data_IF_960005283280
#
_entry.id   IF_960005283280
#
_cell.length_a   1.000
_cell.length_b   1.000
_cell.length_c   1.000
_cell.angle_alpha   90.00
_cell.angle_beta   90.00
_cell.angle_gamma   90.00
#
_symmetry.space_group_name_H-M   'P 1'
#
loop_
_entity.id
_entity.type
_entity.pdbx_description
1 polymer ?
#
# COMPACT_ATOMS: atom_id res chain seq x y z
N UNK A 1 12.03 -7.57 30.56
CA UNK A 1 10.23 -7.60 29.81
C UNK A 1 11.43 -6.91 28.07
N UNK A 2 11.50 -7.30 26.70
CA UNK A 2 11.95 -6.95 26.20
C UNK A 2 11.37 -5.95 25.37
N UNK A 3 11.84 -4.82 24.60
CA UNK A 3 11.14 -3.75 23.58
C UNK A 3 10.14 -4.57 22.62
N UNK A 4 10.42 -5.87 22.35
CA UNK A 4 9.63 -6.67 21.08
C UNK A 4 8.40 -7.36 21.67
N UNK A 5 8.64 -7.63 23.52
CA UNK A 5 7.44 -7.80 24.07
C UNK A 5 6.28 -6.55 24.23
N UNK A 6 6.73 -5.62 24.72
CA UNK A 6 6.71 -4.47 25.10
C UNK A 6 5.45 -3.75 23.81
N UNK A 7 6.30 -3.54 22.68
CA UNK A 7 5.53 -3.50 20.95
C UNK A 7 4.42 -4.57 20.52
N UNK A 8 4.99 -5.48 21.04
CA UNK A 8 3.94 -6.65 20.51
C UNK A 8 2.81 -6.23 21.95
N UNK A 9 2.77 -6.36 22.88
CA UNK A 9 1.94 -6.13 24.04
C UNK A 9 0.79 -4.77 23.39
N UNK A 10 1.41 -3.96 22.72
CA UNK A 10 0.90 -2.23 22.10
C UNK A 10 -0.05 -2.82 21.13
N UNK A 11 0.81 -3.34 19.74
CA UNK A 11 -0.07 -3.75 18.83
C UNK A 11 -0.87 -5.21 18.50
N UNK A 12 -0.61 -5.74 19.48
CA UNK A 12 -1.69 -6.98 19.85
C UNK A 12 -2.48 -7.01 20.65
N UNK A 13 -2.36 -5.44 22.04
CA UNK A 13 -3.51 -5.19 22.83
C UNK A 13 -4.98 -4.91 21.77
N UNK A 14 -4.77 -4.73 20.80
CA UNK A 14 -5.69 -3.86 19.59
C UNK A 14 -6.07 -5.97 18.99
N UNK A 15 -6.21 -7.00 20.02
CA UNK A 15 -7.22 -8.03 19.65
C UNK A 15 -8.57 -7.08 18.94
N UNK A 16 -8.93 -7.67 17.95
CA UNK A 16 -10.46 -7.74 17.21
C UNK A 16 -11.42 -7.19 18.46
N UNK A 17 -11.37 -6.01 19.11
CA UNK A 17 -12.11 -5.60 20.02
C UNK A 17 -13.42 -5.44 19.08
N UNK A 18 -14.39 -6.36 19.29
CA UNK A 18 -15.84 -6.08 18.98
C UNK A 18 -16.36 -4.69 19.85
N UNK A 19 -16.32 -3.42 18.55
CA UNK A 19 -16.85 -2.27 18.90
C UNK A 19 -18.23 -1.92 19.38
N UNK A 20 -17.90 -1.45 20.38
CA UNK A 20 -19.55 -1.39 21.31
C UNK A 20 -20.55 -0.78 20.60
N UNK A 21 -20.01 0.24 19.66
CA UNK A 21 -21.03 0.58 19.07
C UNK A 21 -22.08 0.16 17.54
N UNK A 22 -22.01 -0.92 17.62
CA UNK A 22 -22.51 -2.78 16.48
C UNK A 22 -23.75 -2.57 16.94
N UNK A 23 -24.53 -1.62 17.80
CA UNK A 23 -25.93 -1.84 17.87
C UNK A 23 -27.15 -1.85 17.22
N UNK A 24 -26.91 -1.76 16.27
CA UNK A 24 -27.63 -1.68 15.00
C UNK A 24 -27.53 -2.78 13.60
N UNK A 25 -26.58 -3.18 13.43
CA UNK A 25 -26.33 -4.53 12.73
C UNK A 25 -27.25 -5.34 12.55
N UNK A 26 -27.64 -6.01 11.35
CA UNK A 26 -28.88 -7.13 11.44
C UNK A 26 -27.98 -8.70 11.45
N UNK A 27 -28.58 -9.44 12.40
CA UNK A 27 -28.21 -10.95 12.64
C UNK A 27 -27.11 -11.11 11.62
N UNK A 28 -27.66 -11.24 10.60
CA UNK A 28 -27.25 -11.73 9.58
C UNK A 28 -25.59 -11.76 9.26
N UNK A 29 -26.27 -10.40 8.85
CA UNK A 29 -24.49 -9.32 8.83
C UNK A 29 -23.42 -9.56 9.92
N UNK A 30 -23.44 -9.84 11.44
CA UNK A 30 -22.94 -9.79 12.26
C UNK A 30 -22.06 -11.29 12.81
N UNK A 31 -23.12 -12.14 12.13
CA UNK A 31 -23.00 -14.01 11.80
C UNK A 31 -21.62 -13.93 10.75
N UNK A 32 -21.99 -13.54 9.50
CA UNK A 32 -20.86 -13.41 8.16
C UNK A 32 -20.05 -12.87 9.15
N UNK A 33 -19.31 -11.73 9.46
CA UNK A 33 -18.82 -10.94 10.32
C UNK A 33 -17.94 -11.59 11.08
N UNK A 34 -18.26 -12.37 12.24
CA UNK A 34 -17.67 -13.18 12.76
C UNK A 34 -17.22 -14.53 12.07
N UNK A 35 -17.73 -14.86 10.96
CA UNK A 35 -16.81 -16.12 10.33
C UNK A 35 -15.85 -14.98 9.65
N UNK A 36 -15.65 -14.06 9.01
CA UNK A 36 -14.64 -13.11 8.45
C UNK A 36 -13.57 -13.45 9.42
N UNK A 37 -13.86 -12.98 10.48
CA UNK A 37 -13.01 -12.67 11.53
C UNK A 37 -12.11 -13.77 12.06
N UNK A 38 -12.70 -15.20 12.26
CA UNK A 38 -12.49 -16.19 12.38
C UNK A 38 -11.28 -17.03 11.00
N UNK A 39 -11.76 -16.81 9.96
CA UNK A 39 -10.93 -16.96 9.04
C UNK A 39 -9.17 -16.50 9.01
N UNK A 40 -9.65 -15.11 9.43
CA UNK A 40 -8.42 -13.72 9.24
C UNK A 40 -8.00 -14.46 10.53
N UNK A 41 -8.54 -14.65 11.53
CA UNK A 41 -7.50 -15.28 12.64
C UNK A 41 -6.90 -16.90 12.24
N UNK A 42 -7.36 -17.38 11.34
CA UNK A 42 -6.55 -18.63 10.62
C UNK A 42 -5.38 -18.17 9.81
N UNK A 43 -5.67 -17.05 9.40
CA UNK A 43 -4.78 -16.57 8.29
C UNK A 43 -5.29 -16.94 6.79
N UNK A 44 -5.98 -17.63 6.93
CA UNK A 44 -6.73 -17.62 5.45
C UNK A 44 -7.70 -16.15 5.36
N UNK A 45 -6.73 -15.73 4.92
CA UNK A 45 -7.25 -13.93 4.02
C UNK A 45 -7.90 -13.68 3.08
N UNK A 46 -8.06 -14.79 2.07
CA UNK A 46 -8.74 -14.75 0.77
C UNK A 46 -10.33 -14.97 1.41
N UNK A 47 -10.75 -15.64 2.33
CA UNK A 47 -12.32 -15.99 2.37
C UNK A 47 -12.52 -15.22 3.87
N UNK A 48 -11.21 -14.76 4.50
CA UNK A 48 -11.64 -13.36 5.15
C UNK A 48 -12.30 -12.07 4.82
N UNK A 49 -11.56 -11.69 3.55
CA UNK A 49 -11.90 -11.26 2.69
C UNK A 49 -13.50 -11.13 2.03
N UNK A 50 -13.78 -11.90 1.57
CA UNK A 50 -15.20 -12.93 1.04
C UNK A 50 -16.00 -12.52 1.76
N UNK A 51 -15.48 -12.67 3.27
CA UNK A 51 -16.71 -12.46 4.12
C UNK A 51 -17.10 -11.30 4.56
N UNK A 52 -16.10 -10.39 4.83
CA UNK A 52 -15.94 -9.11 4.71
C UNK A 52 -16.39 -8.41 3.81
N UNK A 53 -16.09 -8.34 2.51
CA UNK A 53 -17.06 -8.43 1.04
C UNK A 53 -18.70 -8.18 1.46
N UNK A 54 -18.88 -9.36 1.64
CA UNK A 54 -20.54 -9.72 2.13
C UNK A 54 -21.03 -8.78 3.36
N UNK A 55 -20.67 -9.28 4.41
CA UNK A 55 -21.04 -8.36 5.59
C UNK A 55 -21.11 -6.58 5.46
N UNK A 56 -19.92 -6.67 4.72
CA UNK A 56 -19.85 -4.86 4.52
C UNK A 56 -21.03 -4.50 3.10
N UNK A 57 -21.61 -5.53 2.39
CA UNK A 57 -22.78 -5.47 1.72
C UNK A 57 -23.85 -5.14 2.51
N UNK A 58 -23.50 -5.92 3.78
CA UNK A 58 -25.44 -5.30 4.61
C UNK A 58 -25.15 -4.78 5.49
N UNK A 59 -24.24 -3.40 5.38
CA UNK A 59 -23.84 -2.66 6.12
C UNK A 59 -23.17 -2.74 7.80
N UNK A 60 -22.43 -4.22 7.95
CA UNK A 60 -21.57 -3.84 9.14
C UNK A 60 -20.03 -2.96 9.02
N UNK A 61 -20.78 -2.23 10.32
CA UNK A 61 -19.52 -0.76 9.97
C UNK A 61 -18.30 -1.87 10.84
N UNK A 62 -18.18 -2.76 11.24
CA UNK A 62 -16.93 -3.24 11.45
C UNK A 62 -16.26 -4.19 10.31
N UNK A 63 -17.24 -4.94 9.47
CA UNK A 63 -16.64 -5.33 8.19
C UNK A 63 -16.35 -4.67 6.55
N UNK A 64 -16.62 -3.08 7.09
CA UNK A 64 -16.03 -2.27 6.13
C UNK A 64 -14.51 -1.95 6.93
N UNK A 65 -14.75 -1.33 8.00
CA UNK A 65 -12.94 -1.35 8.09
C UNK A 65 -12.10 -2.67 8.16
N UNK A 66 -12.36 -3.37 8.27
CA UNK A 66 -11.79 -5.07 8.06
C UNK A 66 -11.74 -4.77 6.57
N UNK A 67 -12.47 -4.71 6.01
CA UNK A 67 -12.19 -4.83 4.73
C UNK A 67 -11.49 -3.69 3.72
N UNK A 68 -11.60 -2.70 4.68
CA UNK A 68 -10.79 -1.44 3.99
C UNK A 68 -9.28 -1.94 4.61
N UNK A 69 -9.11 -2.13 5.98
CA UNK A 69 -7.15 -2.47 6.00
C UNK A 69 -7.15 -3.79 5.55
N UNK A 70 -7.80 -4.82 4.77
CA UNK A 70 -7.67 -5.71 4.26
C UNK A 70 -6.68 -5.67 2.77
N UNK A 71 -8.05 -4.41 2.52
CA UNK A 71 -7.66 -3.52 1.04
C UNK A 71 -6.43 -2.84 0.70
N UNK A 72 -5.99 -2.31 2.19
CA UNK A 72 -4.90 -1.24 2.19
C UNK A 72 -3.54 -1.75 2.83
N UNK A 73 -3.76 -3.63 3.00
CA UNK A 73 -2.52 -3.74 3.32
C UNK A 73 -2.47 -5.07 2.01
N UNK A 74 -3.30 -5.24 1.11
CA UNK A 74 -3.34 -6.71 0.26
C UNK A 74 -3.34 -8.04 1.14
N UNK A 75 -4.34 -8.07 2.06
CA UNK A 75 -4.55 -9.16 2.61
C UNK A 75 -5.20 -9.87 1.75
N UNK A 76 -4.96 -11.08 1.43
CA UNK A 76 -6.20 -12.17 0.58
C UNK A 76 -6.64 -11.62 -0.75
N UNK A 77 -5.81 -10.85 -1.39
CA UNK A 77 -6.06 -9.81 -2.61
C UNK A 77 -4.86 -8.82 -2.99
N UNK A 78 -4.65 -8.12 -4.13
CA UNK A 78 -3.56 -6.87 -4.06
C UNK A 78 -4.37 -6.11 -3.30
N UNK A 79 -3.33 -4.60 -3.21
CA UNK A 79 -4.02 -3.72 -2.43
C UNK A 79 -4.81 -2.83 -3.44
N UNK A 80 -6.05 -2.30 -2.71
CA UNK A 80 -7.09 -1.32 -3.42
C UNK A 80 -6.95 -0.13 -2.57
N UNK A 81 -5.67 0.80 -2.28
CA UNK A 81 -6.23 2.18 -1.77
C UNK A 81 -7.81 2.83 -1.78
N UNK A 82 -8.24 3.10 -3.47
CA UNK A 82 -9.01 3.87 -3.56
C UNK A 82 -10.31 3.30 -3.24
N UNK A 83 -10.29 2.15 -2.88
CA UNK A 83 -11.82 1.26 -2.19
C UNK A 83 -11.47 0.99 -0.56
N UNK A 84 -10.21 1.05 -0.44
CA UNK A 84 -9.48 0.98 1.24
C UNK A 84 -10.37 2.34 1.59
N UNK A 85 -10.17 3.28 1.17
CA UNK A 85 -9.89 4.70 1.73
C UNK A 85 -11.82 4.89 1.63
N UNK A 86 -12.61 4.49 0.69
CA UNK A 86 -13.66 4.68 0.39
C UNK A 86 -14.56 4.12 1.75
N UNK A 87 -14.35 2.87 2.02
CA UNK A 87 -14.71 2.23 2.97
C UNK A 87 -14.23 2.52 4.21
N UNK A 88 -13.14 2.75 4.55
CA UNK A 88 -12.86 3.64 5.80
C UNK A 88 -13.48 4.79 5.74
N UNK A 89 -13.89 5.80 4.83
CA UNK A 89 -14.87 6.94 5.03
C UNK A 89 -16.14 6.27 5.53
N UNK A 90 -16.88 5.53 5.59
CA UNK A 90 -18.28 4.78 5.19
C UNK A 90 -18.40 4.20 6.59
N UNK A 91 -17.14 3.70 7.17
CA UNK A 91 -16.88 2.93 8.14
C UNK A 91 -16.97 4.07 9.31
N UNK A 92 -16.05 5.21 9.03
CA UNK A 92 -15.98 6.49 9.88
C UNK A 92 -17.49 6.93 10.11
N UNK A 93 -17.66 7.14 9.14
CA UNK A 93 -19.38 7.98 9.07
C UNK A 93 -20.32 6.79 9.82
N UNK A 94 -20.08 5.66 9.85
CA UNK A 94 -20.78 4.55 10.82
C UNK A 94 -20.56 4.90 12.27
N UNK A 95 -19.51 5.22 12.82
CA UNK A 95 -19.06 5.67 14.18
C UNK A 95 -17.83 4.77 14.51
N UNK A 96 -16.93 4.33 13.29
CA UNK A 96 -16.39 2.82 13.55
C UNK A 96 -14.57 4.27 14.07
N UNK A 97 -14.14 4.11 15.15
CA UNK A 97 -13.34 5.12 15.93
C UNK A 97 -12.01 5.11 15.15
N UNK A 98 -11.62 3.55 14.27
CA UNK A 98 -9.94 3.83 14.00
C UNK A 98 -9.81 3.87 12.59
N UNK A 99 -10.81 4.39 11.79
CA UNK A 99 -10.21 5.01 10.78
C UNK A 99 -9.52 6.12 10.18
N UNK A 100 -9.95 7.04 11.21
CA UNK A 100 -8.70 8.46 11.59
C UNK A 100 -7.33 8.16 10.95
N UNK A 101 -7.01 7.06 11.45
CA UNK A 101 -5.28 6.40 11.52
C UNK A 101 -4.98 6.51 10.31
N UNK A 102 -5.88 5.51 9.28
CA UNK A 102 -5.58 5.63 7.63
C UNK A 102 -5.75 6.34 7.09
N UNK A 103 -6.90 7.27 7.48
CA UNK A 103 -7.60 8.40 6.35
C UNK A 103 -6.32 9.55 6.31
N UNK A 104 -6.04 10.23 8.07
CA UNK A 104 -5.05 10.79 7.65
C UNK A 104 -3.46 10.40 7.54
N UNK A 105 -2.97 9.44 7.49
CA UNK A 105 -1.97 8.65 6.94
C UNK A 105 -2.24 8.82 5.35
N UNK A 106 -2.83 8.62 4.84
CA UNK A 106 -3.48 8.91 3.33
C UNK A 106 -3.00 9.78 2.95
N UNK A 107 -4.10 10.70 3.32
CA UNK A 107 -4.12 12.61 3.52
C UNK A 107 -3.13 13.38 3.61
N UNK A 108 -2.23 13.09 4.62
CA UNK A 108 -0.86 13.68 4.96
C UNK A 108 0.06 13.03 3.57
N UNK A 109 0.17 11.57 3.18
CA UNK A 109 1.21 11.43 1.93
C UNK A 109 0.50 12.16 0.83
N UNK A 110 -0.86 11.93 0.51
CA UNK A 110 -1.04 12.43 -0.97
C UNK A 110 -0.91 14.46 -0.57
N UNK A 111 -0.98 14.59 0.54
CA UNK A 111 -0.55 16.46 0.64
C UNK A 111 0.95 16.93 0.05
N UNK A 112 1.71 15.60 1.03
CA UNK A 112 3.20 15.54 0.47
C UNK A 112 3.95 15.42 -0.93
N UNK A 113 2.90 14.83 -1.73
CA UNK A 113 3.53 14.43 -3.19
C UNK A 113 2.31 15.16 -4.40
N UNK A 114 1.61 16.25 -3.49
CA UNK A 114 0.44 16.51 -4.55
C UNK A 114 1.40 17.55 -5.74
N UNK A 115 2.67 18.20 -5.23
CA UNK A 115 3.61 18.77 -6.12
C UNK A 115 4.39 17.95 -6.52
N UNK A 116 5.42 18.46 -7.51
CA UNK A 116 7.10 18.03 -7.59
C UNK A 116 7.78 18.01 -6.56
N UNK A 117 8.17 17.67 -5.66
CA UNK A 117 8.86 18.75 -4.74
C UNK A 117 10.26 17.42 -4.85
N UNK A 118 11.36 18.03 -4.89
CA UNK A 118 12.46 17.69 -4.40
C UNK A 118 12.57 16.77 -3.70
N UNK A 119 13.90 15.68 -3.80
CA UNK A 119 14.00 14.86 -2.74
C UNK A 119 14.41 15.17 -1.38
N UNK A 120 15.38 16.01 -1.87
CA UNK A 120 16.52 16.81 -0.63
C UNK A 120 15.29 17.73 0.43
N UNK A 121 14.23 18.45 -0.57
CA UNK A 121 13.15 18.49 0.44
C UNK A 121 12.34 17.90 1.30
N UNK A 122 11.70 16.65 0.70
CA UNK A 122 11.42 15.61 1.29
C UNK A 122 11.89 15.28 2.60
N UNK A 123 13.62 14.88 2.50
CA UNK A 123 14.25 14.27 3.26
C UNK A 123 14.14 15.06 4.61
N UNK A 124 13.92 16.66 4.70
CA UNK A 124 13.88 17.63 5.73
C UNK A 124 12.32 17.83 6.11
N UNK A 125 11.63 17.29 5.72
CA UNK A 125 9.43 17.22 5.83
C UNK A 125 9.51 16.64 7.34
N UNK A 126 8.94 17.14 8.28
CA UNK A 126 8.96 16.47 9.31
C UNK A 126 7.52 15.62 9.14
N UNK A 127 6.53 15.04 8.23
CA UNK A 127 5.49 14.71 7.94
C UNK A 127 6.22 14.00 7.18
N UNK A 128 6.51 13.36 6.29
CA UNK A 128 7.45 13.03 5.27
C UNK A 128 8.24 11.41 6.27
N UNK A 129 9.17 12.32 7.21
CA UNK A 129 10.04 11.33 8.09
C UNK A 129 8.95 10.69 9.04
N UNK A 130 7.86 11.17 9.57
CA UNK A 130 6.90 10.50 10.88
C UNK A 130 6.56 9.38 9.81
N UNK A 131 5.78 9.57 9.03
CA UNK A 131 5.32 8.36 7.72
C UNK A 131 6.04 7.43 7.07
N UNK A 132 7.46 7.86 6.97
CA UNK A 132 8.29 6.79 6.61
C UNK A 132 8.65 5.70 7.13
N UNK A 133 8.92 6.84 9.07
CA UNK A 133 9.16 5.55 10.70
C UNK A 133 8.02 4.54 10.49
N UNK A 134 6.89 5.69 10.09
CA UNK A 134 5.62 4.59 10.67
C UNK A 134 5.56 3.61 10.26
N UNK A 135 5.63 3.63 8.30
CA UNK A 135 5.98 2.94 7.17
C UNK A 135 6.57 1.41 7.95
N UNK A 136 7.87 2.07 7.73
CA UNK A 136 8.98 1.12 7.99
C UNK A 136 8.93 0.11 9.21
N UNK A 137 8.63 0.52 10.65
CA UNK A 137 8.13 0.23 11.72
C UNK A 137 6.91 -0.93 11.78
N UNK A 138 5.86 -0.25 11.13
CA UNK A 138 4.90 -1.27 10.66
C UNK A 138 5.32 -2.23 9.57
N UNK A 139 6.24 -2.16 8.72
CA UNK A 139 6.56 -3.23 7.62
C UNK A 139 7.30 -3.97 8.39
N UNK A 140 8.44 -4.01 9.13
CA UNK A 140 9.31 -5.09 9.82
C UNK A 140 8.53 -6.33 10.92
N UNK A 141 7.57 -5.43 11.20
CA UNK A 141 6.81 -6.63 12.25
C UNK A 141 5.76 -8.13 11.77
N UNK A 142 5.49 -7.89 10.29
CA UNK A 142 5.10 -8.97 9.39
C UNK A 142 5.08 -8.23 8.13
N UNK A 143 6.61 -8.20 7.34
CA UNK A 143 6.46 -7.75 6.23
C UNK A 143 5.28 -8.22 5.00
N UNK A 144 5.20 -9.52 5.16
CA UNK A 144 4.05 -10.35 4.41
C UNK A 144 2.69 -10.07 4.30
N UNK A 145 2.06 -8.72 5.20
CA UNK A 145 0.97 -8.73 5.65
C UNK A 145 0.67 -7.24 5.88
N UNK A 146 1.71 -6.53 6.25
CA UNK A 146 1.88 -4.65 6.91
C UNK A 146 2.13 -4.46 5.79
N UNK A 147 2.39 -4.46 4.32
CA UNK A 147 2.92 -3.57 3.53
C UNK A 147 2.29 -2.20 3.13
N UNK A 148 1.37 -1.95 3.49
CA UNK A 148 0.00 -1.75 2.98
C UNK A 148 0.25 0.07 2.92
N UNK A 149 1.28 0.49 4.67
CA UNK A 149 1.85 2.20 4.54
C UNK A 149 3.25 2.50 3.79
N UNK A 150 3.91 1.03 3.33
CA UNK A 150 4.89 1.53 3.12
C UNK A 150 4.88 1.35 1.68
N UNK A 151 4.26 0.67 0.93
CA UNK A 151 3.69 0.82 -0.73
C UNK A 151 2.73 1.49 -1.06
N UNK A 152 1.99 2.33 -0.23
CA UNK A 152 1.40 3.72 -0.58
C UNK A 152 2.32 5.00 -0.33
N UNK A 153 3.37 5.13 0.76
CA UNK A 153 3.97 6.17 0.54
C UNK A 153 4.89 6.21 -0.58
N UNK A 154 5.66 4.97 -1.16
CA UNK A 154 6.79 4.68 -1.62
C UNK A 154 5.90 4.84 -3.21
N UNK A 155 4.66 3.83 -3.48
CA UNK A 155 3.84 4.65 -4.94
C UNK A 155 4.12 5.87 -5.45
N UNK A 156 3.23 6.80 -3.84
CA UNK A 156 2.83 7.89 -4.33
C UNK A 156 4.31 8.82 -4.74
N UNK A 157 5.40 8.39 -3.94
CA UNK A 157 6.26 9.26 -4.35
C UNK A 157 6.96 9.27 -5.97
N UNK A 158 6.70 7.91 -6.36
CA UNK A 158 7.00 7.40 -8.00
C UNK A 158 5.95 8.04 -8.89
N UNK A 159 4.99 8.22 -8.05
CA UNK A 159 3.68 8.47 -9.23
C UNK A 159 3.74 10.24 -9.48
N UNK A 160 4.13 10.58 -8.40
CA UNK A 160 4.60 12.07 -8.14
C UNK A 160 5.78 12.51 -9.48
N UNK A 161 6.85 11.48 -9.32
CA UNK A 161 8.16 11.94 -10.50
C UNK A 161 7.99 11.56 -11.71
N UNK A 162 7.00 10.44 -12.11
CA UNK A 162 6.48 10.13 -12.95
C UNK A 162 5.28 10.89 -13.86
N UNK A 163 4.99 11.35 -13.34
CA UNK A 163 3.85 12.42 -13.88
C UNK A 163 3.88 13.41 -14.58
N UNK A 164 3.50 13.91 -15.64
CA UNK A 164 4.10 14.56 -16.65
C UNK A 164 5.10 14.68 -17.77
N UNK A 165 5.65 13.28 -16.92
CA UNK A 165 7.25 13.09 -18.11
C UNK A 165 7.22 11.46 -18.84
N UNK A 166 6.28 11.48 -19.88
CA UNK A 166 7.01 10.08 -20.85
C UNK A 166 7.97 8.91 -20.58
N UNK A 167 9.28 9.78 -20.59
CA UNK A 167 10.11 9.21 -20.40
C UNK A 167 10.53 8.38 -19.26
N UNK A 168 10.49 9.50 -18.37
CA UNK A 168 10.50 8.42 -16.88
C UNK A 168 9.22 6.94 -16.73
N UNK A 169 8.50 7.57 -17.50
CA UNK A 169 7.79 6.73 -17.43
C UNK A 169 8.06 5.32 -17.89
N UNK A 170 8.85 5.42 -19.68
CA UNK A 170 9.50 4.41 -20.14
C UNK A 170 10.73 3.83 -19.32
N UNK A 171 11.67 4.23 -18.54
CA UNK A 171 12.90 4.16 -17.77
C UNK A 171 12.18 3.45 -16.52
N UNK A 172 10.69 3.73 -16.05
CA UNK A 172 10.60 2.90 -14.87
C UNK A 172 9.97 1.59 -15.31
N UNK A 173 9.27 1.81 -16.29
CA UNK A 173 8.63 0.63 -16.96
C UNK A 173 9.84 -0.55 -17.67
N UNK A 174 10.46 -0.14 -18.51
CA UNK A 174 11.99 -0.71 -18.93
C UNK A 174 12.71 -1.46 -17.75
N UNK A 175 12.69 -0.83 -16.27
CA UNK A 175 13.62 -1.62 -14.93
C UNK A 175 12.94 -2.35 -14.12
N UNK A 176 11.77 -2.26 -14.30
CA UNK A 176 10.55 -3.10 -13.26
C UNK A 176 9.89 -4.46 -14.22
N UNK A 177 10.60 -4.73 -15.39
CA UNK A 177 10.19 -5.66 -16.96
C UNK A 177 9.80 -6.86 -16.20
N UNK A 178 10.38 -7.19 -14.71
CA UNK A 178 10.39 -8.31 -13.76
C UNK A 178 9.31 -8.35 -13.29
N UNK A 179 8.71 -7.26 -12.92
CA UNK A 179 7.57 -7.02 -12.47
C UNK A 179 6.28 -7.03 -13.25
N UNK A 180 5.86 -6.87 -14.17
CA UNK A 180 4.94 -6.81 -15.53
C UNK A 180 4.60 -8.10 -16.19
N UNK A 181 3.19 -8.41 -15.49
CA UNK A 181 2.44 -9.58 -15.95
C UNK A 181 1.57 -9.18 -16.87
N UNK A 182 1.82 -9.59 -18.25
CA UNK A 182 1.03 -9.40 -19.51
C UNK A 182 -0.66 -9.86 -18.83
N UNK A 183 -0.54 -10.46 -18.27
CA UNK A 183 -2.31 -11.29 -18.11
C UNK A 183 -2.75 -9.77 -17.19
N UNK A 184 -2.31 -9.22 -15.72
CA UNK A 184 -2.36 -8.48 -15.35
C UNK A 184 -2.74 -7.18 -15.18
N UNK A 185 -1.65 -6.65 -16.22
CA UNK A 185 -1.54 -5.23 -16.31
C UNK A 185 -1.92 -4.94 -18.17
N UNK A 186 -2.92 -3.96 -18.28
CA UNK A 186 -2.76 -3.72 -19.80
C UNK A 186 -1.45 -3.27 -20.38
N UNK A 187 -0.93 -4.15 -20.54
CA UNK A 187 0.23 -4.25 -21.06
C UNK A 187 0.09 -3.70 -22.75
N UNK A 188 -0.93 -4.33 -23.45
CA UNK A 188 -0.89 -3.89 -24.66
C UNK A 188 -1.47 -2.53 -24.85
N UNK A 189 -1.98 -1.75 -23.97
CA UNK A 189 -2.66 -0.33 -23.87
C UNK A 189 -1.07 0.28 -23.96
N UNK A 190 -0.51 0.11 -22.83
CA UNK A 190 1.11 0.52 -22.41
C UNK A 190 1.99 0.67 -23.79
N UNK A 191 2.29 -1.00 -24.68
CA UNK A 191 2.65 -1.05 -25.99
C UNK A 191 1.92 0.01 -27.08
N UNK A 192 0.76 0.07 -26.83
CA UNK A 192 -0.46 0.87 -28.25
C UNK A 192 0.24 2.43 -27.33
N UNK A 193 0.04 3.05 -26.71
CA UNK A 193 0.60 4.17 -26.32
C UNK A 193 2.16 4.92 -26.67
N UNK A 194 2.89 3.72 -26.85
CA UNK A 194 4.38 3.90 -26.95
C UNK A 194 5.36 4.34 -25.61
N UNK A 195 4.19 3.84 -24.18
CA UNK A 195 4.88 3.87 -23.56
C UNK A 195 5.73 2.66 -22.54
N UNK A 196 5.83 1.30 -23.09
CA UNK A 196 6.71 0.62 -23.01
C UNK A 196 6.98 0.07 -24.11
N UNK A 197 7.87 -0.68 -24.47
CA UNK A 197 8.62 -1.55 -25.11
C UNK A 197 9.83 -2.13 -24.46
N UNK A 198 9.66 -3.70 -24.89
CA UNK A 198 11.11 -4.72 -24.42
C UNK A 198 12.09 -4.74 -24.58
N UNK A 199 13.04 -4.97 -24.13
CA UNK A 199 14.00 -4.25 -23.83
C UNK A 199 14.96 -2.95 -24.35
N UNK A 200 14.14 -2.09 -23.71
CA UNK A 200 14.88 -0.51 -23.92
C UNK A 200 15.98 -0.13 -23.56
N UNK A 201 16.42 0.45 -24.88
CA UNK A 201 17.77 0.81 -24.10
C UNK A 201 17.87 2.32 -23.57
N UNK A 202 17.82 2.14 -21.86
CA UNK A 202 17.45 2.57 -21.18
C UNK A 202 18.70 3.97 -21.08
N UNK A 203 19.61 3.74 -21.98
CA UNK A 203 21.08 4.78 -22.22
C UNK A 203 20.83 5.98 -23.55
N UNK A 204 19.88 5.93 -23.90
CA UNK A 204 18.96 6.34 -24.71
C UNK A 204 18.47 7.80 -23.81
N UNK A 205 17.97 7.89 -22.82
CA UNK A 205 17.82 8.83 -22.10
C UNK A 205 18.83 9.79 -20.88
N UNK A 206 19.91 9.77 -21.60
CA UNK A 206 20.77 10.76 -20.88
C UNK A 206 20.45 12.20 -21.41
N UNK A 207 20.08 12.86 -19.56
CA UNK A 207 19.96 14.47 -19.69
C UNK A 207 18.37 14.82 -18.99
N UNK A 208 17.50 14.06 -18.69
CA UNK A 208 15.92 14.80 -17.85
C UNK A 208 15.83 13.59 -16.90
N UNK A 209 15.54 14.35 -15.65
CA UNK A 209 15.43 13.52 -14.21
C UNK A 209 16.27 12.19 -14.24
N UNK A 210 17.57 12.18 -13.87
CA UNK A 210 18.59 11.16 -14.48
C UNK A 210 17.98 9.62 -14.10
N UNK A 211 18.50 9.08 -14.39
CA UNK A 211 18.19 6.91 -14.49
C UNK A 211 18.59 7.09 -12.59
N UNK A 212 19.35 7.51 -12.31
CA UNK A 212 19.44 7.17 -10.52
C UNK A 212 18.68 7.87 -9.98
N UNK A 213 17.72 9.04 -10.26
CA UNK A 213 16.56 9.79 -9.43
C UNK A 213 15.17 8.81 -9.06
N UNK A 214 15.19 8.06 -10.23
CA UNK A 214 13.86 6.83 -10.53
C UNK A 214 14.39 5.99 -10.39
N UNK A 215 15.63 4.79 -10.60
CA UNK A 215 16.19 3.73 -10.41
C UNK A 215 17.09 3.52 -9.36
N UNK A 216 17.80 4.33 -8.23
CA UNK A 216 18.57 3.98 -7.32
C UNK A 216 17.64 4.36 -6.34
N UNK A 217 16.43 4.58 -6.02
CA UNK A 217 15.95 5.58 -5.17
C UNK A 217 15.05 3.85 -4.59
N UNK A 218 14.65 3.20 -5.32
CA UNK A 218 13.98 2.24 -4.99
C UNK A 218 14.76 0.69 -4.43
N UNK A 219 15.48 0.09 -4.84
CA UNK A 219 16.34 -0.70 -4.40
C UNK A 219 17.70 0.18 -3.65
N UNK A 220 18.18 0.44 -4.37
CA UNK A 220 19.57 1.13 -3.26
C UNK A 220 19.45 1.81 -2.12
N UNK A 221 18.76 2.47 -2.35
CA UNK A 221 18.37 3.39 -1.17
C UNK A 221 17.55 3.40 0.23
N UNK A 222 15.98 3.22 -0.70
CA UNK A 222 15.07 2.79 0.45
C UNK A 222 15.38 1.31 1.07
N UNK A 223 15.21 0.38 0.06
CA UNK A 223 15.55 -1.02 0.51
C UNK A 223 16.50 -1.24 0.62
N UNK A 224 17.95 -1.45 0.88
CA UNK A 224 19.04 -1.60 1.51
C UNK A 224 19.13 -0.74 2.67
N UNK A 225 18.65 0.27 2.65
CA UNK A 225 18.04 0.72 4.05
C UNK A 225 16.99 -0.15 4.86
N UNK A 226 16.37 -0.22 4.50
CA UNK A 226 15.08 -1.42 4.86
C UNK A 226 15.75 -2.55 5.51
N UNK A 227 16.93 -3.40 4.43
CA UNK A 227 16.74 -4.49 4.81
C UNK A 227 18.09 -4.69 6.08
N UNK A 228 18.86 -3.66 5.78
CA UNK A 228 19.81 -3.44 6.60
C UNK A 228 19.15 -3.13 8.19
N UNK A 229 18.68 -2.00 7.94
CA UNK A 229 17.66 -1.66 9.67
C UNK A 229 16.63 -3.34 10.00
N UNK A 230 16.33 -4.00 9.63
CA UNK A 230 15.08 -5.04 9.48
C UNK A 230 16.17 -6.20 9.71
N UNK A 231 17.07 -6.33 8.89
CA UNK A 231 17.87 -7.68 8.81
C UNK A 231 16.56 -8.40 7.89
N UNK A 232 16.20 -7.96 6.79
CA UNK A 232 15.02 -8.57 5.96
C UNK A 232 16.15 -8.96 4.67
N UNK A 233 15.68 -10.73 3.82
CA UNK A 233 16.27 -11.06 2.73
C UNK A 233 15.21 -10.20 1.51
N UNK A 234 15.59 -10.12 0.66
CA UNK A 234 15.39 -10.02 -0.64
C UNK A 234 14.12 -10.54 -0.89
N UNK A 235 13.79 -11.55 -0.86
CA UNK A 235 12.76 -12.35 -1.00
C UNK A 235 11.29 -11.74 -0.18
N UNK A 236 11.91 -11.10 1.33
CA UNK A 236 10.81 -10.83 1.72
C UNK A 236 9.93 -9.41 1.24
N UNK A 237 11.27 -8.73 0.73
CA UNK A 237 11.33 -7.57 0.30
C UNK A 237 9.97 -7.67 -0.88
N UNK A 238 10.31 -8.61 -2.00
CA UNK A 238 10.09 -8.80 -3.11
C UNK A 238 8.43 -8.59 -3.57
N UNK A 239 7.36 -9.21 -2.68
CA UNK A 239 6.16 -8.92 -2.73
C UNK A 239 5.67 -7.42 -2.50
N UNK A 240 6.52 -6.32 -2.08
CA UNK A 240 6.52 -5.15 -1.35
C UNK A 240 6.62 -4.71 -2.85
N UNK A 241 7.56 -5.07 -3.10
CA UNK A 241 8.67 -4.18 -4.29
C UNK A 241 7.22 -4.48 -5.82
N UNK A 242 6.93 -6.01 -5.89
CA UNK A 242 5.69 -6.10 -7.04
C UNK A 242 4.82 -5.56 -6.99
N UNK A 243 4.04 -4.87 -5.14
CA UNK A 243 2.89 -4.47 -5.27
C UNK A 243 3.01 -2.84 -5.69
N UNK A 244 4.46 -2.44 -5.04
CA UNK A 244 4.52 -0.66 -5.36
C UNK A 244 4.58 -0.12 -7.27
N UNK A 245 5.32 -1.55 -7.65
CA UNK A 245 5.19 -1.40 -8.80
C UNK A 245 3.83 -1.41 -9.78
N UNK A 246 2.69 -2.43 -9.12
CA UNK A 246 1.73 -2.56 -9.66
C UNK A 246 0.75 -1.44 -9.04
N UNK A 247 0.96 -0.61 -8.14
CA UNK A 247 0.28 0.49 -7.49
C UNK A 247 1.20 1.78 -8.49
N UNK A 248 1.74 1.51 -8.82
CA UNK A 248 2.55 2.96 -9.99
C UNK A 248 1.59 2.60 -10.96
N UNK A 249 1.98 1.27 -11.90
CA UNK A 249 1.20 1.57 -13.25
C UNK A 249 -0.29 1.54 -13.21
N UNK A 250 -0.92 1.20 -11.99
CA UNK A 250 -2.39 1.07 -12.02
C UNK A 250 -2.83 2.89 -12.20
N UNK A 251 -1.75 3.71 -11.87
CA UNK A 251 -2.05 4.81 -11.88
C UNK A 251 -1.43 5.76 -12.79
N UNK A 252 -0.67 5.32 -13.47
CA UNK A 252 0.26 5.94 -15.05
C UNK A 252 -0.65 6.04 -16.02
N UNK A 253 -1.99 5.66 -16.28
CA UNK A 253 -2.60 5.84 -17.64
C UNK A 253 -3.64 6.90 -17.37
N UNK A 254 -3.49 7.35 -15.93
CA UNK A 254 -4.70 8.70 -15.82
C UNK A 254 -3.12 9.84 -14.98
N UNK A 255 -2.23 9.31 -15.91
CA UNK A 255 -1.09 11.12 -15.93
C UNK A 255 -0.70 11.64 -17.46
#
# INVERSE_FOLDING_TARGET
MSLIKQVGRILFSSSIKSNTGDQYTDKVSHKVYEQGVMFLSQENYEEALNLFKKAASFGHISAKYNLALMLFNGMGDYPDFTLARKLFQDAKSGGHARCDEFLNFMQEVDEIFSEDVMFMTLAFNPTFIKNAELSLATFGIRPEIQAGKIIYLISRYFISKLKNNPNSVKIFLAYHEDFLDEDEFDLEDLKENGLYQSNLDVSDFTGLLTFGDITNSIDEVIWENVKQNFNLEDYELYDAKFRIVREVIKNIHHL
#
